data_IF_349722658841
#
_entry.id   IF_349722658841
#
_cell.length_a   1.000
_cell.length_b   1.000
_cell.length_c   1.000
_cell.angle_alpha   90.00
_cell.angle_beta   90.00
_cell.angle_gamma   90.00
#
_symmetry.space_group_name_H-M   'P 1'
#
loop_
_entity.id
_entity.type
_entity.pdbx_description
1 polymer ?
#
# COMPACT_ATOMS: atom_id res chain seq x y z
N UNK A 1 0.37 16.31 10.11
CA UNK A 1 0.33 14.96 10.02
C UNK A 1 0.92 13.85 9.46
N UNK A 2 0.68 13.92 8.03
CA UNK A 2 1.63 12.81 7.23
C UNK A 2 3.31 13.54 7.09
N UNK A 3 3.37 14.64 6.84
CA UNK A 3 4.42 15.18 7.27
C UNK A 3 5.43 14.61 8.63
N UNK A 4 4.68 15.15 9.66
CA UNK A 4 5.10 14.92 10.82
C UNK A 4 5.65 13.43 11.17
N UNK A 5 4.63 12.83 10.59
CA UNK A 5 4.67 10.96 10.47
C UNK A 5 6.46 10.72 9.54
N UNK A 6 6.12 11.38 8.83
CA UNK A 6 7.12 11.52 7.30
C UNK A 6 8.85 12.17 8.15
N UNK A 7 8.95 12.85 9.07
CA UNK A 7 9.96 13.40 9.81
C UNK A 7 10.60 12.11 10.63
N UNK A 8 9.66 11.48 11.47
CA UNK A 8 10.37 10.17 12.18
C UNK A 8 10.86 8.88 11.37
N UNK A 9 11.06 9.50 9.65
CA UNK A 9 12.13 8.26 9.17
C UNK A 9 13.10 9.29 8.61
N UNK A 10 14.40 8.32 8.48
CA UNK A 10 15.80 8.77 8.06
C UNK A 10 15.71 9.25 6.55
N UNK A 11 16.50 9.75 6.59
CA UNK A 11 16.00 10.52 4.90
C UNK A 11 16.71 9.46 3.60
N UNK A 12 17.08 8.82 4.03
CA UNK A 12 17.03 7.93 3.11
C UNK A 12 16.18 7.05 2.85
N UNK A 13 15.14 7.06 3.31
CA UNK A 13 13.93 6.08 3.65
C UNK A 13 12.74 6.79 3.14
N UNK A 14 12.60 7.87 2.45
CA UNK A 14 11.49 8.86 2.16
C UNK A 14 11.40 9.54 1.18
N UNK A 15 10.71 10.19 0.53
CA UNK A 15 10.48 10.86 -0.89
C UNK A 15 9.49 11.56 -0.82
N UNK A 16 9.25 13.12 -0.80
CA UNK A 16 8.37 13.83 -1.56
C UNK A 16 8.16 14.17 -2.65
N UNK A 17 7.00 13.71 -3.23
CA UNK A 17 6.80 14.16 -4.78
C UNK A 17 6.01 14.88 -4.96
N UNK A 18 4.99 15.60 -4.51
CA UNK A 18 3.81 16.47 -4.11
C UNK A 18 3.80 17.00 -3.16
N UNK A 19 3.17 17.85 -2.96
CA UNK A 19 2.15 18.24 -2.15
C UNK A 19 1.48 17.42 -1.75
N UNK A 20 1.21 16.45 -2.01
CA UNK A 20 -0.28 15.89 -1.69
C UNK A 20 0.07 13.66 -2.35
N UNK A 21 1.71 13.88 -2.38
CA UNK A 21 1.97 12.43 -2.75
C UNK A 21 3.62 12.53 -1.79
N UNK A 22 3.68 11.41 -1.06
CA UNK A 22 4.83 11.05 -0.68
C UNK A 22 4.94 9.19 -0.90
N UNK A 23 6.34 9.09 -0.59
CA UNK A 23 6.79 7.53 -0.60
C UNK A 23 7.53 7.06 0.77
N UNK A 24 7.67 5.80 1.15
CA UNK A 24 8.57 5.76 1.88
C UNK A 24 8.49 3.92 1.77
N UNK A 25 10.42 3.58 1.79
CA UNK A 25 10.89 2.31 1.76
C UNK A 25 10.60 1.75 3.14
N UNK A 26 10.37 0.75 3.14
CA UNK A 26 10.47 -0.23 4.70
C UNK A 26 10.88 -1.97 4.36
N UNK A 27 11.85 -2.42 4.69
CA UNK A 27 12.24 -3.78 4.06
C UNK A 27 12.50 -3.25 2.35
N UNK A 28 12.23 -4.14 2.11
CA UNK A 28 12.25 -4.26 0.09
C UNK A 28 11.13 -3.81 -0.42
N UNK A 29 9.47 -2.81 0.68
CA UNK A 29 8.75 -2.42 0.10
C UNK A 29 9.04 -1.19 -0.31
N UNK A 30 8.57 -0.64 -1.04
CA UNK A 30 7.94 0.94 -1.54
C UNK A 30 6.48 1.19 -1.40
N UNK A 31 6.31 2.10 -0.18
CA UNK A 31 4.92 2.43 0.36
C UNK A 31 4.91 3.47 -0.33
N UNK A 32 3.57 3.86 -1.11
CA UNK A 32 3.26 5.20 -1.75
C UNK A 32 2.00 5.87 -0.97
N UNK A 33 2.46 7.24 -0.22
CA UNK A 33 1.28 7.76 0.58
C UNK A 33 0.19 8.64 -0.48
N UNK A 34 -0.75 8.76 -0.59
CA UNK A 34 -1.30 9.99 -1.45
C UNK A 34 -2.68 10.70 -0.82
N UNK A 35 -2.77 11.52 -0.99
CA UNK A 35 -4.60 12.09 -0.88
C UNK A 35 -4.81 12.81 -2.08
N UNK A 36 -5.84 12.03 -2.41
CA UNK A 36 -7.12 11.86 -3.35
C UNK A 36 -6.96 13.79 -4.06
N UNK A 37 -7.59 14.21 -3.26
CA UNK A 37 -7.03 15.79 -3.61
C UNK A 37 -6.85 16.86 -1.83
N UNK A 38 -7.37 18.14 -2.25
CA UNK A 38 -6.43 19.14 -1.05
C UNK A 38 -7.86 19.36 -0.39
N UNK A 39 -9.18 18.75 -0.31
CA UNK A 39 -10.28 19.44 -0.25
C UNK A 39 -10.96 18.71 1.55
N UNK A 40 -11.91 18.92 2.01
CA UNK A 40 -12.62 18.55 3.06
C UNK A 40 -12.92 16.96 2.54
N UNK A 41 -13.60 16.58 1.35
CA UNK A 41 -13.90 15.03 0.92
C UNK A 41 -12.24 14.38 0.51
N UNK A 42 -10.82 14.71 1.03
CA UNK A 42 -9.84 13.93 0.65
C UNK A 42 -10.07 12.61 1.29
N UNK A 43 -9.17 11.95 0.21
CA UNK A 43 -9.19 10.57 1.03
C UNK A 43 -7.48 10.44 0.88
N UNK A 44 -7.49 9.62 2.09
CA UNK A 44 -6.05 8.86 2.05
C UNK A 44 -5.89 7.29 1.43
N UNK A 45 -5.40 7.24 0.66
CA UNK A 45 -4.49 6.53 -0.30
C UNK A 45 -3.45 5.83 0.08
N UNK A 46 -3.11 4.88 0.55
CA UNK A 46 -2.11 4.26 0.51
C UNK A 46 -1.60 2.91 0.31
N UNK A 47 -0.62 2.56 -0.59
CA UNK A 47 -0.50 1.75 -1.56
C UNK A 47 0.82 1.17 -1.52
N UNK A 48 1.08 -0.44 -1.96
CA UNK A 48 2.49 -0.77 -2.61
C UNK A 48 2.45 -1.90 -3.28
N UNK A 49 3.39 -1.74 -3.84
CA UNK A 49 4.02 -2.02 -5.61
C UNK A 49 4.16 -3.56 -4.94
N UNK A 50 3.41 -4.92 -5.34
CA UNK A 50 4.31 -6.21 -5.10
C UNK A 50 5.17 -6.48 -6.24
N UNK A 51 4.00 -6.68 -7.45
CA UNK A 51 4.66 -7.18 -8.36
C UNK A 51 4.77 -7.05 -9.74
N UNK A 52 4.89 -6.76 -11.11
CA UNK A 52 4.79 -6.48 -12.27
C UNK A 52 4.42 -8.11 -12.74
N UNK A 53 3.34 -8.34 -13.31
CA UNK A 53 2.87 -9.48 -13.93
C UNK A 53 3.44 -9.83 -14.84
N UNK A 54 4.71 -10.85 -15.16
CA UNK A 54 5.24 -11.23 -16.29
C UNK A 54 4.63 -11.03 -17.43
N UNK A 55 3.42 -12.27 -17.36
CA UNK A 55 2.17 -12.29 -17.97
C UNK A 55 1.04 -12.54 -17.22
N UNK A 56 -0.30 -12.30 -18.39
CA UNK A 56 -1.45 -12.83 -17.15
C UNK A 56 -1.83 -13.63 -16.38
N UNK A 57 -1.59 -14.21 -15.58
CA UNK A 57 -2.26 -15.35 -14.49
C UNK A 57 -3.38 -15.10 -13.53
N UNK A 58 -4.52 -15.98 -14.67
CA UNK A 58 -5.51 -15.86 -13.84
C UNK A 58 -6.09 -16.83 -12.25
N UNK A 59 -5.30 -17.61 -12.19
CA UNK A 59 -4.55 -18.47 -11.03
C UNK A 59 -4.38 -17.26 -9.90
N UNK A 60 -3.66 -16.39 -9.80
CA UNK A 60 -3.19 -15.36 -9.03
C UNK A 60 -3.97 -14.72 -8.80
N UNK A 61 -4.72 -14.25 -9.59
CA UNK A 61 -5.68 -13.47 -9.43
C UNK A 61 -6.75 -13.81 -9.06
N UNK A 62 -7.16 -15.08 -8.96
CA UNK A 62 -8.33 -15.53 -8.49
C UNK A 62 -8.30 -16.04 -7.23
N UNK A 63 -6.63 -15.71 -6.61
CA UNK A 63 -6.66 -16.55 -4.97
C UNK A 63 -6.19 -15.27 -4.37
N UNK A 64 -5.87 -14.28 -4.86
CA UNK A 64 -5.45 -12.87 -4.22
C UNK A 64 -7.18 -11.80 -4.19
N UNK A 65 -8.30 -12.26 -5.04
CA UNK A 65 -9.58 -12.17 -4.57
C UNK A 65 -10.22 -12.54 -3.74
N UNK A 66 -9.88 -14.27 -3.57
CA UNK A 66 -10.48 -15.07 -2.32
C UNK A 66 -10.12 -14.24 -1.46
N UNK A 67 -8.63 -13.76 -0.87
CA UNK A 67 -8.22 -13.41 0.28
C UNK A 67 -8.91 -11.74 0.62
N UNK A 68 -9.04 -11.46 -0.57
CA UNK A 68 -9.69 -10.17 -0.05
C UNK A 68 -11.03 -10.24 0.61
N UNK A 69 -11.82 -11.44 0.67
CA UNK A 69 -13.03 -11.71 1.16
C UNK A 69 -12.94 -12.33 2.47
N UNK A 70 -11.48 -12.92 3.25
CA UNK A 70 -11.45 -13.17 4.32
C UNK A 70 -11.07 -12.53 5.62
N UNK A 71 -11.10 -11.21 4.96
CA UNK A 71 -11.75 -10.16 6.87
C UNK A 71 -9.49 -9.99 7.27
N UNK A 72 -8.76 -10.76 7.29
CA UNK A 72 -7.39 -11.13 8.00
C UNK A 72 -6.64 -10.15 6.98
N UNK A 73 -6.95 -9.47 6.21
CA UNK A 73 -5.82 -8.46 5.34
C UNK A 73 -5.98 -7.20 6.04
N UNK A 74 -6.73 -7.12 6.99
CA UNK A 74 -6.99 -6.06 8.46
C UNK A 74 -7.31 -4.69 8.24
N UNK A 75 -8.28 -4.07 6.30
CA UNK A 75 -8.82 -3.45 5.84
C UNK A 75 -7.97 -2.97 4.71
N UNK A 76 -7.00 -3.52 4.33
CA UNK A 76 -6.07 -3.66 2.97
C UNK A 76 -6.67 -4.58 1.76
N UNK A 77 -6.56 -4.10 0.59
CA UNK A 77 -7.27 -4.79 -0.54
C UNK A 77 -6.11 -5.37 -1.31
N UNK A 78 -5.68 -6.51 -1.90
CA UNK A 78 -5.12 -6.58 -3.19
C UNK A 78 -6.01 -6.08 -4.38
N UNK A 79 -4.96 -5.33 -5.37
CA UNK A 79 -5.69 -4.85 -6.62
C UNK A 79 -5.09 -5.03 -8.07
N UNK A 80 -5.46 -4.44 -9.20
CA UNK A 80 -4.47 -4.66 -10.08
C UNK A 80 -4.26 -2.84 -10.94
N UNK A 81 -3.36 -2.71 -10.86
CA UNK A 81 -2.87 -1.24 -11.44
C UNK A 81 -1.46 -1.09 -12.65
N UNK A 82 -2.01 -0.78 -13.68
CA UNK A 82 -0.94 -0.79 -14.41
C UNK A 82 0.10 -1.95 -14.31
N UNK A 83 -0.71 -3.49 -14.59
CA UNK A 83 0.19 -4.40 -14.91
C UNK A 83 0.91 -4.57 -13.34
N UNK A 84 0.87 -4.05 -12.51
CA UNK A 84 1.15 -4.65 -11.56
C UNK A 84 0.13 -4.73 -10.47
N UNK A 85 0.52 -6.01 -9.81
CA UNK A 85 -0.46 -6.74 -8.40
C UNK A 85 0.40 -5.52 -7.32
N UNK A 86 -0.99 -4.76 -6.60
CA UNK A 86 -0.69 -3.90 -5.50
C UNK A 86 -1.31 -4.41 -4.34
N UNK A 87 -1.62 -4.25 -3.09
CA UNK A 87 -2.03 -3.78 -1.76
C UNK A 87 -2.39 -2.02 -1.52
N UNK A 88 -3.69 -2.12 -1.59
CA UNK A 88 -4.01 -1.07 -0.98
C UNK A 88 -4.96 -0.79 0.23
N UNK A 89 -4.86 0.72 0.72
CA UNK A 89 -5.81 0.72 1.92
C UNK A 89 -6.50 2.33 1.40
N UNK A 90 -7.55 2.32 1.45
CA UNK A 90 -8.60 3.83 1.23
C UNK A 90 -9.17 4.42 2.05
N UNK A 91 -9.41 5.74 2.58
CA UNK A 91 -10.50 6.15 3.41
C UNK A 91 -10.61 7.79 3.46
N UNK A 92 -11.81 7.99 3.63
CA UNK A 92 -11.29 9.73 4.40
C UNK A 92 -11.00 9.99 5.28
N UNK A 93 -9.78 11.37 4.78
CA UNK A 93 -9.24 11.87 6.23
C UNK A 93 -9.93 12.59 7.31
N UNK A 94 -11.45 12.81 6.75
CA UNK A 94 -12.15 13.32 8.00
C UNK A 94 -12.51 12.33 8.78
N UNK A 95 -11.66 12.17 10.52
CA UNK A 95 -11.41 11.94 11.70
C UNK A 95 -10.60 10.66 11.70
N UNK A 96 -9.67 10.63 10.66
CA UNK A 96 -8.26 10.28 11.02
C UNK A 96 -7.08 11.06 11.82
N UNK A 97 -6.86 10.43 12.38
CA UNK A 97 -5.83 10.37 13.52
C UNK A 97 -4.61 9.88 13.29
N UNK A 98 -3.36 10.54 13.85
CA UNK A 98 -1.93 10.07 14.15
C UNK A 98 -1.63 8.52 14.00
N UNK A 99 -1.96 8.34 14.83
CA UNK A 99 -2.02 6.38 14.94
C UNK A 99 -2.79 5.88 14.35
N UNK A 100 -3.55 5.85 13.87
CA UNK A 100 -4.10 5.20 12.87
C UNK A 100 -3.60 5.37 11.73
N UNK A 101 -3.13 6.47 11.20
CA UNK A 101 -1.99 6.82 9.97
C UNK A 101 -0.75 5.69 10.11
N UNK A 102 0.06 5.91 11.51
CA UNK A 102 0.95 5.52 11.06
C UNK A 102 0.77 4.04 11.38
N UNK A 103 -0.51 2.78 11.59
CA UNK A 103 -1.11 1.74 11.54
C UNK A 103 -1.03 1.21 10.41
N UNK A 104 -1.53 2.01 9.57
CA UNK A 104 -2.35 1.96 7.93
C UNK A 104 -0.71 1.50 7.65
N UNK A 105 -0.29 2.42 7.42
CA UNK A 105 1.34 2.44 6.78
C UNK A 105 1.57 1.09 7.00
N UNK A 106 2.03 1.31 7.93
CA UNK A 106 2.84 -0.22 8.96
C UNK A 106 2.08 -1.08 8.19
N UNK A 107 0.69 -1.51 8.43
CA UNK A 107 -0.15 -2.46 8.06
C UNK A 107 0.02 -3.18 6.86
N UNK A 108 -0.14 -1.95 5.67
CA UNK A 108 0.74 -1.87 3.80
C UNK A 108 1.60 -2.89 4.11
N UNK A 109 2.55 -2.01 4.40
CA UNK A 109 4.38 -2.27 4.57
C UNK A 109 4.59 -4.06 5.19
N UNK A 110 4.18 -4.48 6.32
CA UNK A 110 3.98 -5.64 6.71
C UNK A 110 3.42 -6.95 5.85
N UNK A 111 2.03 -6.50 5.19
CA UNK A 111 1.39 -7.13 4.77
C UNK A 111 1.76 -7.38 3.15
N UNK A 112 2.73 -6.16 2.28
CA UNK A 112 3.43 -6.67 1.04
C UNK A 112 4.59 -7.12 1.45
N UNK A 113 5.27 -7.58 2.51
CA UNK A 113 6.36 -7.65 2.18
C UNK A 113 6.40 -9.42 3.06
N UNK A 114 5.51 -9.39 2.98
CA UNK A 114 4.43 -10.55 3.85
C UNK A 114 4.35 -11.72 2.49
N UNK A 115 3.82 -10.75 0.98
CA UNK A 115 2.98 -11.18 0.22
C UNK A 115 4.06 -11.25 -1.56
N UNK A 116 4.97 -10.23 -1.46
CA UNK A 116 5.20 -10.07 -2.82
C UNK A 116 6.55 -11.75 -3.01
N UNK A 117 7.36 -12.50 -1.74
CA UNK A 117 7.85 -12.79 -1.95
C UNK A 117 6.87 -14.36 -2.36
N UNK A 118 6.34 -14.36 -1.35
CA UNK A 118 5.20 -15.55 -0.99
C UNK A 118 4.59 -16.20 -2.36
N UNK A 119 3.91 -14.64 -3.09
CA UNK A 119 3.61 -14.84 -4.35
C UNK A 119 3.69 -15.24 -5.77
N UNK A 120 5.34 -14.97 -5.57
CA UNK A 120 6.24 -15.27 -6.58
C UNK A 120 6.41 -16.35 -6.70
N UNK A 121 7.28 -17.07 -5.02
CA UNK A 121 7.17 -18.04 -5.28
C UNK A 121 6.04 -19.39 -5.61
N UNK A 122 4.81 -19.04 -5.11
CA UNK A 122 3.69 -20.06 -4.86
C UNK A 122 3.61 -20.39 -6.47
N UNK A 123 3.46 -18.89 -7.24
CA UNK A 123 3.03 -19.01 -8.72
C UNK A 123 3.84 -18.90 -9.76
N UNK A 124 5.47 -19.33 -9.59
CA UNK A 124 6.46 -19.38 -10.67
C UNK A 124 6.34 -18.59 -11.33
N UNK A 125 6.11 -16.89 -10.56
CA UNK A 125 6.38 -15.63 -11.65
C UNK A 125 7.66 -15.05 -12.07
#
# INVERSE_FOLDING_TARGET
MITDFLHKFGDAGKKFVSEKEWWIVSGSVKVQIFLTNLEDNAELVVAANLFQYPKHNAEVNTYVLKLNGTLKLKGVSFGIRNNNLILSYIRPVKGLDPEELEWIIASIAVIADEYDDFLIEKFDL
#
